data_IF_874737117295
#
_entry.id   IF_874737117295
#
_cell.length_a   1.000
_cell.length_b   1.000
_cell.length_c   1.000
_cell.angle_alpha   90.00
_cell.angle_beta   90.00
_cell.angle_gamma   90.00
#
_symmetry.space_group_name_H-M   'P 1'
#
loop_
_entity.id
_entity.type
_entity.pdbx_description
1 polymer ?
#
# COMPACT_ATOMS: atom_id res chain seq x y z
N UNK A 1 -0.80 18.43 18.89
CA UNK A 1 -1.15 17.09 18.26
C UNK A 1 -1.10 16.12 19.05
N UNK A 2 -2.43 15.94 19.53
CA UNK A 2 -2.69 14.87 20.14
C UNK A 2 -3.94 13.91 19.30
N UNK A 3 -3.37 12.39 19.29
CA UNK A 3 -4.16 11.46 18.37
C UNK A 3 -4.40 11.06 19.69
N UNK A 4 -6.42 10.62 19.92
CA UNK A 4 -6.88 9.92 20.96
C UNK A 4 -6.83 8.45 20.71
N UNK A 5 -6.19 7.58 21.11
CA UNK A 5 -7.02 6.23 20.45
C UNK A 5 -7.66 5.48 21.70
N UNK A 6 -8.74 5.13 21.27
CA UNK A 6 -9.72 4.45 22.08
C UNK A 6 -9.23 2.87 21.94
N UNK A 7 -8.87 2.46 23.04
CA UNK A 7 -8.11 0.57 22.95
C UNK A 7 -9.63 0.34 22.43
N UNK A 8 -9.59 -0.42 21.61
CA UNK A 8 -10.54 -2.00 21.59
C UNK A 8 -9.53 -2.91 21.10
N UNK A 9 -9.61 -3.48 22.65
CA UNK A 9 -8.81 -4.61 22.82
C UNK A 9 -7.49 -4.54 22.01
N UNK A 10 -6.95 -5.55 22.71
CA UNK A 10 -5.26 -5.85 22.35
C UNK A 10 -5.02 -5.60 20.63
N UNK A 11 -4.19 -5.00 20.08
CA UNK A 11 -4.15 -4.95 18.46
C UNK A 11 -5.06 -4.21 17.64
N UNK A 12 -6.08 -3.96 17.81
CA UNK A 12 -7.21 -2.93 17.02
C UNK A 12 -7.18 -1.64 17.96
N UNK A 13 -6.91 -0.45 16.77
CA UNK A 13 -6.63 0.97 16.44
C UNK A 13 -7.41 1.59 16.00
N UNK A 14 -8.61 2.65 16.45
CA UNK A 14 -8.87 3.59 15.52
C UNK A 14 -8.46 4.87 15.19
N UNK A 15 -7.63 5.43 14.53
CA UNK A 15 -7.26 6.73 14.39
C UNK A 15 -7.58 7.53 13.28
N UNK A 16 -8.01 8.96 14.13
CA UNK A 16 -9.15 9.92 13.46
C UNK A 16 -8.00 10.85 13.06
N UNK A 17 -8.29 11.45 11.62
CA UNK A 17 -7.11 12.16 11.26
C UNK A 17 -7.83 13.62 11.41
N UNK A 18 -7.24 14.42 11.69
CA UNK A 18 -7.69 16.18 11.19
C UNK A 18 -8.14 17.03 9.56
N UNK A 19 -6.97 16.12 8.93
CA UNK A 19 -7.14 16.02 7.50
C UNK A 19 -7.41 15.15 6.41
N UNK A 20 -7.74 14.86 5.38
CA UNK A 20 -7.91 14.10 4.65
C UNK A 20 -6.18 14.15 3.46
N UNK A 21 -5.85 15.04 3.41
CA UNK A 21 -4.06 15.16 2.97
C UNK A 21 -3.51 13.90 3.73
N UNK A 22 -3.62 13.93 5.18
CA UNK A 22 -2.99 13.60 6.20
C UNK A 22 -3.20 11.99 5.69
N UNK A 23 -4.42 11.92 6.09
CA UNK A 23 -5.07 10.01 5.91
C UNK A 23 -4.46 9.94 4.74
N UNK A 24 -4.64 10.31 3.27
CA UNK A 24 -4.14 9.51 2.14
C UNK A 24 -2.37 9.64 2.34
N UNK A 25 -1.50 10.50 2.27
CA UNK A 25 -0.62 10.37 2.76
C UNK A 25 0.01 9.29 3.17
N UNK A 26 -0.22 8.77 4.74
CA UNK A 26 -0.23 8.08 5.36
C UNK A 26 -0.62 6.54 4.89
N UNK A 27 -1.96 6.67 3.94
CA UNK A 27 -2.18 5.20 3.59
C UNK A 27 -1.39 5.03 1.90
N UNK A 28 -0.97 5.74 1.27
CA UNK A 28 0.16 5.75 0.00
C UNK A 28 1.46 5.23 0.68
N UNK A 29 1.44 5.76 2.02
CA UNK A 29 2.90 5.31 2.62
C UNK A 29 3.03 3.84 2.92
N UNK A 30 1.68 3.16 3.12
CA UNK A 30 1.81 1.53 3.36
C UNK A 30 2.78 0.21 2.81
N UNK A 31 3.19 -0.28 3.15
CA UNK A 31 3.04 -1.25 4.61
C UNK A 31 3.98 -0.29 5.11
N UNK A 32 3.42 0.25 6.64
CA UNK A 32 4.33 0.38 7.64
C UNK A 32 4.63 -0.37 9.01
N UNK A 33 6.13 -0.45 9.02
CA UNK A 33 6.32 -1.45 10.30
C UNK A 33 6.44 0.11 11.67
N UNK A 34 6.17 -1.36 12.33
CA UNK A 34 6.24 -0.71 14.21
C UNK A 34 6.91 -1.50 15.13
N UNK A 35 7.82 -1.39 15.21
CA UNK A 35 8.41 -2.56 16.38
C UNK A 35 8.66 -3.81 15.29
N UNK A 36 9.44 -4.18 13.87
CA UNK A 36 9.19 -5.09 13.15
C UNK A 36 8.22 -6.03 12.71
N UNK A 37 7.32 -5.07 13.79
CA UNK A 37 5.67 -5.76 13.03
C UNK A 37 4.85 -5.04 12.17
N UNK A 38 4.16 -5.54 11.20
CA UNK A 38 3.31 -5.17 10.08
C UNK A 38 2.17 -4.34 10.95
N UNK A 39 2.26 -3.24 10.14
CA UNK A 39 0.94 -2.88 10.90
C UNK A 39 -0.07 -2.55 9.35
N UNK A 40 -0.94 -3.13 9.30
CA UNK A 40 -2.16 -3.06 8.68
C UNK A 40 -2.99 -1.66 8.82
N UNK A 41 -3.07 -0.96 8.13
CA UNK A 41 -4.39 0.49 8.30
C UNK A 41 -5.11 0.24 7.30
N UNK A 42 -6.28 0.11 7.54
CA UNK A 42 -7.73 0.13 6.64
C UNK A 42 -8.53 1.23 6.81
N UNK A 43 -9.08 1.84 5.50
CA UNK A 43 -10.03 3.38 6.23
C UNK A 43 -11.42 2.52 6.63
N UNK A 44 -12.12 3.65 7.57
CA UNK A 44 -13.48 2.57 8.53
C UNK A 44 -14.15 3.73 8.13
N UNK A 45 -15.16 3.08 7.32
CA UNK A 45 -16.69 3.93 6.49
C UNK A 45 -17.59 3.76 7.90
N UNK A 46 -17.17 3.32 8.71
CA UNK A 46 -18.11 3.49 9.60
C UNK A 46 -19.64 2.50 9.87
N UNK A 47 -19.43 1.35 8.89
CA UNK A 47 -20.59 0.55 8.17
C UNK A 47 -20.44 -0.38 9.26
N UNK A 48 -19.25 -0.94 9.72
CA UNK A 48 -18.61 -1.93 10.46
C UNK A 48 -18.34 -1.69 12.19
N UNK A 49 -18.66 -2.43 12.76
CA UNK A 49 -18.08 -2.16 13.96
C UNK A 49 -16.26 -2.59 13.79
N UNK A 50 -15.52 -2.27 14.72
CA UNK A 50 -14.39 -2.56 14.26
C UNK A 50 -13.87 -4.04 15.07
N UNK A 51 -14.88 -4.66 15.50
CA UNK A 51 -14.76 -6.36 15.50
C UNK A 51 -15.13 -6.79 14.25
N UNK A 52 -16.14 -6.53 13.00
CA UNK A 52 -16.77 -7.00 12.14
C UNK A 52 -15.38 -6.56 11.33
N UNK A 53 -14.58 -5.77 11.16
CA UNK A 53 -13.47 -5.54 10.03
C UNK A 53 -12.29 -6.59 10.01
N UNK A 54 -12.02 -7.10 8.72
CA UNK A 54 -10.90 -8.23 9.16
C UNK A 54 -9.66 -7.54 8.28
N UNK A 55 -8.77 -6.94 8.93
CA UNK A 55 -7.18 -6.68 8.33
C UNK A 55 -6.50 -7.52 8.30
N UNK A 56 -6.42 -8.21 6.86
CA UNK A 56 -5.67 -9.09 6.35
C UNK A 56 -4.68 -8.88 5.42
N UNK A 57 -5.07 -7.55 4.63
CA UNK A 57 -4.20 -7.49 3.31
C UNK A 57 -3.50 -5.70 3.67
N UNK A 58 -2.23 -5.67 3.13
CA UNK A 58 -1.74 -4.56 2.82
C UNK A 58 -0.90 -4.15 1.67
N UNK A 59 -1.14 -3.63 0.86
CA UNK A 59 -0.33 -3.07 -0.38
C UNK A 59 0.98 -2.80 0.19
N UNK A 60 1.99 -3.19 -0.99
CA UNK A 60 3.13 -2.40 -0.76
C UNK A 60 4.04 -3.14 -2.12
N UNK A 61 4.74 -2.06 -2.65
CA UNK A 61 5.51 -2.28 -3.71
C UNK A 61 6.61 -2.92 -3.96
N UNK A 62 6.40 -4.32 -5.09
CA UNK A 62 7.52 -4.91 -5.58
C UNK A 62 8.60 -4.21 -6.57
N UNK A 63 9.85 -4.26 -5.75
CA UNK A 63 10.88 -4.43 -7.15
C UNK A 63 11.43 -5.36 -7.67
N UNK A 64 11.23 -5.22 -8.90
CA UNK A 64 11.59 -6.79 -9.79
C UNK A 64 13.04 -6.41 -10.33
N UNK A 65 13.99 -7.07 -10.42
CA UNK A 65 15.29 -7.00 -10.72
C UNK A 65 15.89 -7.87 -11.63
N UNK A 66 16.73 -7.16 -12.22
CA UNK A 66 17.34 -8.35 -13.49
C UNK A 66 16.15 -8.50 -14.76
N UNK A 67 15.29 -7.89 -14.77
CA UNK A 67 14.07 -7.80 -16.31
C UNK A 67 14.62 -7.07 -17.12
N UNK A 68 14.71 -8.22 -17.89
CA UNK A 68 15.23 -7.57 -19.70
C UNK A 68 14.86 -6.23 -20.11
N UNK A 69 15.67 -5.50 -20.81
CA UNK A 69 14.99 -4.12 -21.31
C UNK A 69 14.08 -4.00 -21.57
N UNK A 70 13.57 -4.87 -22.67
CA UNK A 70 12.16 -5.13 -23.37
C UNK A 70 11.31 -5.01 -23.00
N UNK A 71 11.26 -5.44 -21.64
CA UNK A 71 10.30 -6.14 -20.99
C UNK A 71 9.88 -5.39 -19.49
N UNK A 72 10.77 -4.27 -19.72
CA UNK A 72 10.41 -2.87 -19.07
C UNK A 72 9.28 -1.94 -19.47
N UNK A 73 8.45 -2.64 -19.53
CA UNK A 73 6.62 -1.87 -19.91
C UNK A 73 5.60 -2.03 -18.61
N UNK A 74 4.97 -1.12 -19.06
CA UNK A 74 3.67 -1.32 -18.14
C UNK A 74 2.72 -2.61 -17.91
N UNK A 75 2.48 -3.42 -18.90
CA UNK A 75 1.74 -4.77 -19.42
C UNK A 75 2.73 -5.37 -18.94
N UNK A 76 3.68 -5.71 -19.54
CA UNK A 76 4.79 -6.77 -18.05
C UNK A 76 4.69 -6.63 -16.42
N UNK A 77 5.01 -5.89 -16.44
CA UNK A 77 4.48 -5.02 -14.84
C UNK A 77 3.48 -5.49 -14.00
N UNK A 78 2.35 -5.24 -14.96
CA UNK A 78 0.96 -5.31 -14.69
C UNK A 78 0.83 -7.17 -14.65
N UNK A 79 1.61 -7.93 -16.16
CA UNK A 79 1.28 -9.34 -16.07
C UNK A 79 1.84 -9.68 -15.04
N UNK A 80 3.46 -9.68 -13.68
CA UNK A 80 4.34 -10.54 -13.45
C UNK A 80 2.97 -9.75 -11.75
N UNK A 81 2.72 -8.76 -11.78
CA UNK A 81 2.03 -8.37 -10.54
C UNK A 81 0.90 -9.37 -10.06
N UNK A 82 -0.11 -8.97 -11.16
CA UNK A 82 -1.43 -10.09 -11.36
C UNK A 82 -0.80 -11.31 -11.32
N UNK A 83 0.17 -12.19 -11.32
CA UNK A 83 0.89 -13.57 -10.97
C UNK A 83 0.88 -13.70 -9.55
N UNK A 84 1.25 -12.65 -8.87
CA UNK A 84 1.45 -13.00 -7.29
C UNK A 84 0.52 -12.24 -6.77
N UNK A 85 -0.31 -11.58 -7.25
CA UNK A 85 -1.67 -11.24 -6.17
C UNK A 85 -2.38 -10.23 -7.44
N UNK A 86 -3.37 -9.39 -6.22
CA UNK A 86 -4.01 -8.18 -7.06
C UNK A 86 -3.13 -7.10 -6.81
N UNK A 87 -2.52 -6.97 -8.35
CA UNK A 87 -1.78 -5.70 -9.10
C UNK A 87 -2.53 -3.89 -8.76
N UNK A 88 -1.81 -3.05 -8.32
CA UNK A 88 -2.56 -1.98 -8.00
C UNK A 88 -1.99 -1.21 -8.58
N UNK A 89 -1.10 -1.01 -8.98
CA UNK A 89 -0.04 0.30 -9.91
C UNK A 89 0.82 -0.43 -10.10
N UNK A 90 1.59 -0.15 -11.54
CA UNK A 90 3.31 0.11 -11.81
C UNK A 90 3.42 1.22 -12.14
N UNK A 91 4.76 1.16 -11.35
CA UNK A 91 5.72 2.46 -11.32
C UNK A 91 6.28 2.62 -13.34
N UNK A 92 6.17 3.31 -13.89
CA UNK A 92 6.19 3.39 -15.39
C UNK A 92 6.07 4.77 -15.78
N UNK A 93 6.78 5.68 -16.28
CA UNK A 93 6.58 6.47 -17.38
C UNK A 93 5.34 6.45 -18.07
N UNK A 94 4.85 8.08 -18.01
CA UNK A 94 3.41 8.23 -19.27
C UNK A 94 3.36 7.35 -20.51
N UNK A 95 4.93 7.18 -20.75
CA UNK A 95 4.95 6.53 -21.91
C UNK A 95 4.90 4.99 -22.55
N UNK A 96 4.59 4.73 -21.01
CA UNK A 96 4.37 2.84 -20.63
C UNK A 96 5.58 2.17 -20.32
N UNK A 97 6.51 2.88 -21.02
CA UNK A 97 8.10 1.81 -21.02
C UNK A 97 9.26 2.44 -20.57
N UNK A 98 10.11 2.24 -19.78
CA UNK A 98 11.27 2.66 -18.91
C UNK A 98 12.56 2.16 -20.06
N UNK A 99 12.95 3.07 -20.93
CA UNK A 99 14.01 2.70 -21.32
C UNK A 99 14.87 3.33 -20.64
N UNK A 100 15.58 2.44 -20.15
CA UNK A 100 16.87 2.84 -18.89
C UNK A 100 17.95 3.86 -19.88
N UNK A 101 18.74 4.58 -19.35
CA UNK A 101 19.72 5.00 -19.77
C UNK A 101 20.49 3.71 -19.75
N UNK A 102 21.48 3.22 -20.88
CA UNK A 102 23.02 2.86 -20.63
C UNK A 102 23.71 3.60 -20.40
N UNK A 103 24.43 3.81 -19.52
CA UNK A 103 25.59 4.34 -19.13
C UNK A 103 26.77 3.86 -20.05
#
# INVERSE_FOLDING_TARGET
>A
MLWKTNGLEAELFLVEFGDVKDKKKVLDMSPRSFEKQLVIIQEFEGELTPKEMELKWSPFWIQIFNLPLMSWTKETGWAIGSSLGTAMEVDVPDSGVHWGKCL
#
